data_IF_959434730154
#
_entry.id   IF_959434730154
#
_cell.length_a   1.000
_cell.length_b   1.000
_cell.length_c   1.000
_cell.angle_alpha   90.00
_cell.angle_beta   90.00
_cell.angle_gamma   90.00
#
_symmetry.space_group_name_H-M   'P 1'
#
loop_
_entity.id
_entity.type
_entity.pdbx_description
1 polymer ?
#
# COMPACT_ATOMS: atom_id res chain seq x y z
N UNK A 1 14.91 -19.43 0.98
CA UNK A 1 13.41 -18.68 1.26
C UNK A 1 13.09 -17.47 1.80
N UNK A 2 12.25 -16.92 1.93
CA UNK A 2 11.32 -15.80 3.15
C UNK A 2 10.76 -16.67 4.12
N UNK A 3 10.97 -16.26 4.83
CA UNK A 3 9.79 -16.64 6.09
C UNK A 3 8.75 -16.00 6.72
N UNK A 4 7.55 -16.32 7.33
CA UNK A 4 6.74 -15.66 7.83
C UNK A 4 7.23 -14.55 8.92
N UNK A 5 8.10 -15.30 9.71
CA UNK A 5 8.99 -14.17 10.87
C UNK A 5 10.02 -12.86 10.44
N UNK A 6 10.70 -13.02 9.11
CA UNK A 6 11.50 -12.16 8.11
C UNK A 6 10.87 -11.09 7.12
N UNK A 7 9.53 -11.76 6.96
CA UNK A 7 8.50 -11.01 6.47
C UNK A 7 8.16 -9.73 6.93
N UNK A 8 7.44 -10.57 8.54
CA UNK A 8 6.81 -8.99 9.47
C UNK A 8 7.96 -8.59 10.24
N UNK A 9 9.52 -8.64 9.77
CA UNK A 9 10.22 -7.42 10.10
C UNK A 9 10.43 -6.73 9.03
N UNK A 10 10.28 -7.30 7.76
CA UNK A 10 10.02 -6.40 6.58
C UNK A 10 9.38 -5.56 6.74
N UNK A 11 8.21 -6.02 6.55
CA UNK A 11 6.83 -4.81 7.11
C UNK A 11 7.33 -3.80 8.29
N UNK A 12 7.69 -4.35 9.40
CA UNK A 12 7.94 -3.51 10.50
C UNK A 12 9.07 -2.43 9.89
N UNK A 13 10.10 -2.75 9.39
CA UNK A 13 10.99 -1.43 8.79
C UNK A 13 10.09 -0.51 7.65
N UNK A 14 9.53 -1.10 7.02
CA UNK A 14 8.13 -0.18 5.93
C UNK A 14 7.73 0.97 7.36
N UNK A 15 6.78 0.39 7.98
CA UNK A 15 6.18 1.14 8.94
C UNK A 15 6.88 2.02 9.67
N UNK A 16 8.33 1.67 10.01
CA UNK A 16 9.63 2.59 10.64
C UNK A 16 10.11 3.56 9.79
N UNK A 17 10.30 3.37 8.39
CA UNK A 17 10.45 4.39 7.68
C UNK A 17 9.10 5.13 7.47
N UNK A 18 8.25 5.17 7.89
CA UNK A 18 6.92 6.07 7.59
C UNK A 18 7.05 6.48 8.98
N UNK A 19 7.47 6.86 9.82
CA UNK A 19 7.89 7.40 11.07
C UNK A 19 9.08 8.68 10.82
N UNK A 20 10.35 7.84 10.28
CA UNK A 20 11.24 8.51 10.11
C UNK A 20 11.92 8.44 8.85
N UNK A 21 11.55 9.71 8.03
CA UNK A 21 11.61 9.76 6.68
C UNK A 21 13.08 10.28 5.93
N UNK A 22 13.33 9.45 5.45
CA UNK A 22 14.70 9.77 4.69
C UNK A 22 14.50 9.77 3.43
N UNK A 23 15.45 11.00 2.47
CA UNK A 23 15.36 10.70 0.88
C UNK A 23 15.47 9.70 0.53
N UNK A 24 16.70 8.57 0.97
CA UNK A 24 17.08 7.95 0.20
C UNK A 24 17.06 6.21 1.10
N UNK A 25 16.40 5.47 0.17
CA UNK A 25 16.13 4.06 0.86
C UNK A 25 17.53 3.55 1.43
N UNK A 26 18.82 3.77 1.11
CA UNK A 26 20.22 3.09 0.91
C UNK A 26 20.55 3.62 2.28
N UNK A 27 20.28 5.15 2.84
CA UNK A 27 20.63 6.00 4.29
C UNK A 27 20.39 5.53 5.16
N UNK A 28 18.70 4.80 5.75
CA UNK A 28 18.86 3.99 6.63
C UNK A 28 19.71 3.45 7.02
N UNK A 29 20.66 2.51 6.00
CA UNK A 29 21.59 1.58 6.68
C UNK A 29 23.03 2.36 5.90
N UNK A 30 23.24 3.72 6.61
CA UNK A 30 24.43 4.18 6.60
C UNK A 30 24.87 3.70 7.67
N UNK A 31 26.81 4.29 7.85
CA UNK A 31 27.35 4.57 9.28
C UNK A 31 27.50 5.50 9.57
N UNK A 32 27.47 6.75 8.81
CA UNK A 32 27.72 8.01 8.64
C UNK A 32 26.97 8.37 9.98
N UNK A 33 27.68 8.98 10.77
CA UNK A 33 26.79 9.68 12.18
C UNK A 33 25.70 10.06 12.02
N UNK A 34 25.38 11.54 10.91
CA UNK A 34 24.08 11.96 10.26
C UNK A 34 22.87 10.64 10.41
N UNK A 35 23.44 9.66 9.34
CA UNK A 35 22.40 8.72 9.29
C UNK A 35 22.59 7.02 9.86
N UNK A 36 23.54 7.02 11.23
CA UNK A 36 23.74 5.99 11.80
C UNK A 36 22.36 5.34 12.68
N UNK A 37 21.40 4.97 12.24
CA UNK A 37 20.12 4.16 12.71
C UNK A 37 20.19 2.59 12.78
N UNK A 38 21.15 2.62 13.84
CA UNK A 38 21.16 1.29 14.24
C UNK A 38 19.61 0.23 14.50
N UNK A 39 18.89 0.62 14.94
CA UNK A 39 17.57 -0.01 14.25
C UNK A 39 17.43 -0.87 12.96
N UNK A 40 17.62 -0.15 12.17
CA UNK A 40 17.27 -0.80 10.39
C UNK A 40 18.54 -2.20 10.25
N UNK A 41 19.58 -1.69 10.41
CA UNK A 41 20.78 -2.68 10.02
C UNK A 41 20.92 -3.61 10.87
N UNK A 42 20.59 -3.49 12.59
CA UNK A 42 20.67 -4.77 13.38
C UNK A 42 19.63 -5.66 12.67
N UNK A 43 18.56 -5.54 12.00
CA UNK A 43 17.27 -6.02 12.27
C UNK A 43 17.48 -6.52 11.52
N UNK A 44 17.83 -5.60 10.13
CA UNK A 44 17.86 -6.64 8.51
C UNK A 44 18.96 -5.92 7.82
N UNK A 45 19.81 -6.65 7.29
CA UNK A 45 20.35 -6.31 6.30
C UNK A 45 20.18 -5.19 5.09
N UNK A 46 20.64 -4.25 4.69
CA UNK A 46 20.06 -3.41 3.22
C UNK A 46 19.88 -4.25 2.11
N UNK A 47 21.05 -5.25 1.91
CA UNK A 47 20.60 -6.45 0.35
C UNK A 47 19.43 -7.49 0.35
N UNK A 48 19.31 -7.81 1.62
CA UNK A 48 17.89 -8.58 2.10
C UNK A 48 16.79 -7.52 2.06
N UNK A 49 16.84 -6.71 2.35
CA UNK A 49 15.52 -5.43 2.59
C UNK A 49 15.27 -5.40 0.94
N UNK A 50 16.25 -4.25 -0.09
CA UNK A 50 16.43 -4.59 -1.08
C UNK A 50 15.73 -6.06 -2.56
N UNK A 51 16.31 -6.90 -1.78
CA UNK A 51 16.10 -7.79 -2.46
C UNK A 51 14.27 -8.49 -2.24
N UNK A 52 14.13 -8.52 -0.61
CA UNK A 52 12.39 -8.60 -0.81
C UNK A 52 11.46 -7.62 -1.33
N UNK A 53 12.04 -6.32 -1.54
CA UNK A 53 11.31 -5.13 -1.97
C UNK A 53 11.47 -5.45 -3.44
N UNK A 54 12.32 -5.95 -3.85
CA UNK A 54 12.24 -6.21 -5.35
C UNK A 54 11.35 -7.52 -6.06
N UNK A 55 11.43 -8.65 -5.48
CA UNK A 55 10.62 -9.65 -5.36
C UNK A 55 9.17 -9.70 -5.38
N UNK A 56 8.63 -8.58 -4.31
CA UNK A 56 7.66 -8.86 -3.71
C UNK A 56 6.58 -8.55 -4.79
N UNK A 57 5.96 -9.86 -5.34
CA UNK A 57 4.54 -10.26 -6.04
C UNK A 57 3.21 -11.12 -4.56
N UNK A 58 2.23 -10.44 -5.19
CA UNK A 58 0.84 -10.25 -4.75
C UNK A 58 -0.12 -11.16 -5.92
N UNK A 59 0.17 -11.77 -6.91
CA UNK A 59 -0.45 -12.22 -7.69
C UNK A 59 -0.08 -13.90 -8.22
N UNK A 60 -0.74 -14.56 -8.49
CA UNK A 60 -0.41 -15.87 -9.22
C UNK A 60 -0.05 -15.56 -11.06
N UNK A 61 0.87 -16.02 -11.30
CA UNK A 61 1.58 -15.68 -12.43
C UNK A 61 0.88 -17.14 -13.81
N UNK A 62 0.48 -17.73 -12.85
CA UNK A 62 -0.37 -19.26 -13.58
C UNK A 62 -1.89 -18.27 -13.92
N UNK A 63 -2.45 -17.85 -13.68
CA UNK A 63 -3.67 -17.18 -13.66
C UNK A 63 -3.44 -16.42 -14.81
N UNK A 64 -4.25 -16.17 -15.73
CA UNK A 64 -4.65 -15.60 -16.73
C UNK A 64 -5.13 -14.00 -16.36
N UNK A 65 -4.42 -12.98 -16.57
CA UNK A 65 -4.51 -11.47 -15.73
C UNK A 65 -6.30 -11.12 -16.54
N UNK A 66 -7.17 -11.13 -15.93
CA UNK A 66 -8.76 -10.35 -16.38
C UNK A 66 -8.79 -9.35 -16.55
N UNK A 67 -8.10 -8.38 -15.46
CA UNK A 67 -7.78 -7.16 -15.18
C UNK A 67 -6.91 -6.36 -15.04
N UNK A 68 -6.54 -5.21 -15.18
CA UNK A 68 -5.79 -4.25 -15.23
C UNK A 68 -5.11 -4.38 -13.52
N UNK A 69 -5.82 -4.68 -12.37
CA UNK A 69 -5.12 -4.33 -10.91
C UNK A 69 -4.76 -5.85 -10.52
N UNK A 70 -5.07 -6.84 -11.52
CA UNK A 70 -5.24 -8.62 -10.57
C UNK A 70 -3.60 -8.28 -9.98
N UNK A 71 -2.69 -7.81 -10.57
CA UNK A 71 -1.31 -7.61 -9.29
C UNK A 71 -1.74 -6.93 -7.81
N UNK A 72 -2.31 -6.56 -7.79
CA UNK A 72 -2.47 -5.46 -6.31
C UNK A 72 -3.74 -6.14 -5.82
N UNK A 73 -4.89 -6.79 -6.47
CA UNK A 73 -6.24 -6.81 -5.81
C UNK A 73 -6.18 -6.92 -4.91
N UNK A 74 -5.40 -8.50 -4.80
CA UNK A 74 -5.08 -9.38 -3.45
C UNK A 74 -4.82 -8.10 -2.22
N UNK A 75 -4.11 -7.49 -2.27
CA UNK A 75 -4.11 -6.12 -1.01
C UNK A 75 -5.36 -5.52 -0.40
N UNK A 76 -5.89 -4.86 -1.90
CA UNK A 76 -7.13 -3.96 -2.21
C UNK A 76 -8.03 -5.09 -1.13
N UNK A 77 -8.67 -6.17 -1.90
CA UNK A 77 -9.94 -6.93 -1.04
C UNK A 77 -9.04 -7.15 0.35
N UNK A 78 -7.80 -7.36 0.81
CA UNK A 78 -7.66 -7.89 1.87
C UNK A 78 -7.51 -6.77 2.78
N UNK A 79 -7.22 -5.45 2.48
CA UNK A 79 -7.60 -4.36 3.27
C UNK A 79 -8.94 -4.05 3.67
N UNK A 80 -10.00 -3.87 2.27
CA UNK A 80 -11.74 -3.88 2.64
C UNK A 80 -12.22 -4.86 3.51
N UNK A 81 -11.71 -5.98 3.01
CA UNK A 81 -12.40 -7.28 4.10
C UNK A 81 -12.11 -7.45 5.33
N UNK A 82 -10.78 -6.69 5.61
CA UNK A 82 -10.13 -6.51 7.33
C UNK A 82 -11.07 -5.34 7.77
N UNK A 83 -11.23 -4.31 7.06
CA UNK A 83 -11.64 -2.90 7.94
C UNK A 83 -13.17 -3.28 7.64
N UNK A 84 -13.64 -4.06 6.94
CA UNK A 84 -14.89 -4.41 7.26
C UNK A 84 -15.40 -5.25 8.26
N UNK A 85 -14.72 -6.08 8.78
CA UNK A 85 -14.88 -6.82 9.88
C UNK A 85 -14.28 -6.02 11.05
N UNK A 86 -13.38 -5.48 10.57
CA UNK A 86 -12.43 -4.94 12.43
C UNK A 86 -13.18 -4.05 13.15
N UNK A 87 -14.33 -3.02 12.19
CA UNK A 87 -14.98 -1.56 12.12
C UNK A 87 -15.81 -1.42 11.54
N UNK A 88 -16.98 -1.05 12.17
CA UNK A 88 -18.14 -0.43 12.02
C UNK A 88 -18.26 1.39 11.43
N UNK A 89 -18.35 1.67 10.54
CA UNK A 89 -17.97 2.85 9.86
C UNK A 89 -19.60 3.92 11.15
N UNK A 90 -19.63 5.10 11.58
CA UNK A 90 -20.42 6.02 11.81
C UNK A 90 -20.81 6.63 10.83
N UNK A 91 -21.84 7.60 11.20
CA UNK A 91 -23.15 8.32 10.16
C UNK A 91 -22.06 8.43 9.05
N UNK A 92 -21.36 9.30 9.13
CA UNK A 92 -21.08 10.60 8.33
C UNK A 92 -19.62 10.32 7.73
N UNK A 93 -19.56 9.49 6.49
CA UNK A 93 -18.24 9.25 5.22
C UNK A 93 -18.31 10.09 4.63
N UNK A 94 -17.08 10.13 4.36
CA UNK A 94 -16.41 11.43 2.96
C UNK A 94 -15.74 10.61 1.89
N UNK A 95 -15.74 11.04 0.78
CA UNK A 95 -14.94 10.49 -0.32
C UNK A 95 -13.55 11.24 -0.56
N UNK A 96 -12.61 10.58 -0.41
CA UNK A 96 -11.35 11.66 -0.98
C UNK A 96 -10.90 10.92 -2.26
N UNK A 97 -10.86 11.72 -2.89
CA UNK A 97 -9.85 11.25 -4.68
C UNK A 97 -8.65 12.01 -4.32
N UNK A 98 -7.60 10.91 -4.43
CA UNK A 98 -6.15 11.40 -3.98
C UNK A 98 -5.48 11.35 -5.61
N UNK A 99 -5.45 12.45 -6.32
CA UNK A 99 -4.36 12.01 -7.17
C UNK A 99 -3.21 13.15 -7.24
N UNK A 100 -2.24 12.33 -7.96
CA UNK A 100 -0.41 12.97 -8.19
C UNK A 100 -0.40 12.95 -9.99
N UNK A 101 0.13 14.40 -9.96
CA UNK A 101 0.40 14.62 -11.76
C UNK A 101 0.62 13.61 -12.57
N UNK A 102 1.51 12.62 -12.03
CA UNK A 102 2.15 11.24 -12.85
C UNK A 102 1.79 10.10 -11.98
N UNK A 103 0.90 10.28 -11.17
CA UNK A 103 0.51 8.74 -9.97
C UNK A 103 -0.98 8.40 -10.49
N UNK A 104 -0.92 7.25 -9.57
CA UNK A 104 -2.43 6.46 -9.31
C UNK A 104 -3.08 6.87 -8.43
N UNK A 105 -4.31 7.19 -9.46
CA UNK A 105 -5.52 7.76 -8.88
C UNK A 105 -6.28 6.76 -7.97
N UNK A 106 -6.00 7.05 -6.52
CA UNK A 106 -7.59 6.45 -5.84
C UNK A 106 -7.99 7.01 -5.08
N UNK A 107 -9.45 6.77 -4.91
CA UNK A 107 -10.57 7.06 -4.24
C UNK A 107 -10.41 6.09 -2.84
N UNK A 108 -10.93 6.87 -1.64
CA UNK A 108 -10.73 6.04 0.01
C UNK A 108 -12.09 6.62 0.41
N UNK A 109 -12.82 6.10 0.77
CA UNK A 109 -14.13 6.13 1.74
C UNK A 109 -13.23 6.64 3.10
N UNK A 110 -13.40 7.47 3.82
CA UNK A 110 -13.10 8.15 5.50
C UNK A 110 -14.01 8.42 5.75
N UNK A 111 -13.60 8.52 7.51
CA UNK A 111 -14.31 9.34 8.48
C UNK A 111 -13.92 10.45 8.47
N UNK A 112 -14.94 10.99 9.26
CA UNK A 112 -14.45 12.57 9.93
C UNK A 112 -13.26 12.88 10.14
N UNK A 113 -12.50 11.93 11.27
CA UNK A 113 -10.96 11.83 11.70
C UNK A 113 -10.27 11.40 10.80
N UNK A 114 -10.51 11.16 9.50
CA UNK A 114 -9.19 10.74 8.43
C UNK A 114 -9.60 9.13 8.34
N UNK A 115 -9.74 8.36 8.93
CA UNK A 115 -9.32 6.88 9.13
C UNK A 115 -10.36 6.29 7.68
N UNK A 116 -9.73 5.57 6.99
CA UNK A 116 -10.17 5.04 5.80
C UNK A 116 -10.90 3.47 6.03
N UNK A 117 -11.66 3.84 5.84
CA UNK A 117 -12.63 2.31 5.74
C UNK A 117 -12.84 1.23 4.38
N UNK A 118 -12.62 2.27 3.39
CA UNK A 118 -12.72 1.59 1.90
C UNK A 118 -11.76 2.24 0.98
N UNK A 119 -11.11 1.30 0.30
CA UNK A 119 -10.29 1.90 -0.80
C UNK A 119 -10.20 1.37 -2.42
N UNK A 120 -10.23 2.08 -3.62
CA UNK A 120 -10.10 1.66 -4.69
C UNK A 120 -9.31 1.98 -5.52
N UNK A 121 -8.88 1.29 -6.54
CA UNK A 121 -7.65 2.46 -7.36
C UNK A 121 -8.38 2.16 -8.66
N UNK A 122 -7.95 3.86 -9.33
CA UNK A 122 -8.78 4.30 -10.66
C UNK A 122 -7.60 3.46 -11.72
N UNK A 123 -8.16 2.18 -12.40
CA UNK A 123 -7.60 2.03 -13.84
C UNK A 123 -7.59 2.23 -15.16
N UNK A 124 -8.19 3.33 -15.30
CA UNK A 124 -8.64 3.73 -16.50
C UNK A 124 -9.73 3.37 -17.40
N UNK A 125 -9.31 3.32 -18.54
CA UNK A 125 -10.46 3.74 -19.45
C UNK A 125 -10.30 2.02 -19.65
N UNK A 126 -11.76 1.35 -19.48
CA UNK A 126 -12.37 -0.34 -19.61
C UNK A 126 -12.30 -0.81 -18.48
N UNK A 127 -11.99 0.39 -17.44
CA UNK A 127 -12.15 -0.67 -15.64
C UNK A 127 -13.58 -0.64 -15.35
N UNK A 128 -13.98 -1.02 -13.96
CA UNK A 128 -15.42 -0.99 -13.58
C UNK A 128 -15.81 0.52 -13.42
N UNK A 129 -14.72 1.41 -13.29
CA UNK A 129 -14.87 2.74 -12.94
C UNK A 129 -14.87 3.59 -14.31
N UNK A 130 -15.02 3.23 -15.19
CA UNK A 130 -14.41 3.80 -16.68
C UNK A 130 -16.01 4.77 -17.20
N UNK A 131 -15.13 5.61 -17.73
CA UNK A 131 -16.92 6.51 -18.17
C UNK A 131 -16.77 8.10 -17.70
N UNK A 132 -18.00 8.73 -18.67
CA UNK A 132 -18.59 9.92 -17.24
C UNK A 132 -19.02 9.58 -15.89
N UNK A 133 -18.55 10.27 -14.90
CA UNK A 133 -19.52 10.46 -13.68
C UNK A 133 -18.70 9.20 -12.64
N UNK A 134 -17.47 8.72 -12.96
CA UNK A 134 -16.50 7.66 -12.34
C UNK A 134 -16.43 7.90 -11.12
N UNK A 135 -16.37 9.14 -10.49
CA UNK A 135 -16.79 9.58 -9.04
C UNK A 135 -17.85 8.87 -8.53
N UNK A 136 -18.93 9.09 -9.12
CA UNK A 136 -20.45 8.61 -8.54
C UNK A 136 -20.50 7.18 -8.88
N UNK A 137 -19.78 5.92 -8.77
CA UNK A 137 -19.67 5.02 -8.96
C UNK A 137 -19.13 4.31 -8.05
N UNK A 138 -18.36 5.30 -7.38
CA UNK A 138 -17.26 4.38 -6.61
C UNK A 138 -18.38 4.55 -5.21
N UNK A 139 -19.25 5.75 -4.96
CA UNK A 139 -20.63 5.65 -3.90
C UNK A 139 -21.24 4.59 -4.26
N UNK A 140 -21.64 3.60 -3.98
CA UNK A 140 -22.61 2.38 -4.03
C UNK A 140 -22.67 1.60 -3.34
#
# INVERSE_FOLDING_TARGET
ALTIKEFKTFIGIILHMGTVRLNRIKDYWKTHYLFDFKAFRNVMSRDRFLLILRCLHFNDNCKENTSKLDKVQLLIDAFNNTMSRIYYPGKDLSLLSKKHKYGIKVYALTELDGLVTNFTIYSGKGGPLSGNGHAGKVVK
#
